data_IF_663721632397
#
_entry.id   IF_663721632397
#
_cell.length_a   1.000
_cell.length_b   1.000
_cell.length_c   1.000
_cell.angle_alpha   90.00
_cell.angle_beta   90.00
_cell.angle_gamma   90.00
#
_symmetry.space_group_name_H-M   'P 1'
#
loop_
_entity.id
_entity.type
_entity.pdbx_description
1 polymer ?
#
# COMPACT_ATOMS: atom_id res chain seq x y z
N UNK A 1 -16.14 32.32 3.10
CA UNK A 1 -15.19 31.38 3.78
C UNK A 1 -15.01 30.63 1.99
N UNK A 2 -13.43 30.98 1.62
CA UNK A 2 -13.47 30.37 0.02
C UNK A 2 -13.35 28.65 0.35
N UNK A 3 -14.20 28.65 -1.06
CA UNK A 3 -13.98 27.08 -1.62
C UNK A 3 -13.35 27.88 -2.56
N UNK A 4 -11.76 26.96 -3.35
CA UNK A 4 -11.16 27.65 -4.52
C UNK A 4 -10.82 26.65 -5.01
N UNK A 5 -11.88 26.42 -6.35
CA UNK A 5 -11.24 25.34 -7.54
C UNK A 5 -10.24 25.82 -8.41
N UNK A 6 -9.29 25.88 -8.44
CA UNK A 6 -8.82 26.24 -9.90
C UNK A 6 -7.62 24.94 -10.02
N UNK A 7 -6.89 24.85 -11.16
CA UNK A 7 -6.12 23.62 -11.76
C UNK A 7 -4.82 23.47 -11.60
N UNK A 8 -4.34 22.72 -11.40
CA UNK A 8 -2.34 22.24 -11.64
C UNK A 8 -2.05 22.77 -10.33
N UNK A 9 -1.67 22.69 -8.98
CA UNK A 9 -0.67 22.58 -7.98
C UNK A 9 -0.64 21.88 -6.93
N UNK A 10 0.25 20.98 -7.13
CA UNK A 10 0.93 20.27 -5.64
C UNK A 10 0.30 18.80 -5.78
N UNK A 11 0.60 17.59 -5.46
CA UNK A 11 0.42 16.55 -4.79
C UNK A 11 -1.07 16.28 -3.78
N UNK A 12 -1.73 15.01 -4.44
CA UNK A 12 -2.76 15.22 -3.20
C UNK A 12 -1.84 15.04 -2.09
N UNK A 13 -2.51 14.93 -0.76
CA UNK A 13 -1.72 15.29 0.48
C UNK A 13 -1.47 13.61 0.41
N UNK A 14 0.19 13.42 0.75
CA UNK A 14 0.17 11.76 0.40
C UNK A 14 -0.44 11.09 1.92
N UNK A 15 -1.12 10.28 1.31
CA UNK A 15 -1.85 9.48 2.50
C UNK A 15 -0.57 8.40 3.46
N UNK A 16 -1.29 8.60 4.55
CA UNK A 16 -0.47 7.18 5.29
C UNK A 16 -0.37 6.20 4.94
N UNK A 17 0.90 5.61 4.70
CA UNK A 17 1.25 4.14 4.20
C UNK A 17 1.01 4.37 2.27
N UNK A 18 1.14 5.44 1.41
CA UNK A 18 0.92 5.41 0.51
C UNK A 18 2.11 4.92 -0.10
N UNK A 19 3.32 5.35 0.24
CA UNK A 19 4.79 4.33 -0.30
C UNK A 19 4.56 2.96 -0.10
N UNK A 20 4.44 2.45 0.58
CA UNK A 20 4.60 0.92 1.06
C UNK A 20 2.81 0.37 -0.33
N UNK A 21 2.01 1.13 0.04
CA UNK A 21 0.73 0.77 -0.91
C UNK A 21 1.38 0.53 -2.66
N UNK A 22 2.33 1.77 -2.66
CA UNK A 22 2.82 1.90 -4.45
C UNK A 22 3.76 0.69 -4.37
N UNK A 23 4.52 0.55 -3.87
CA UNK A 23 5.43 -0.78 -3.97
C UNK A 23 4.60 -2.08 -3.90
N UNK A 24 4.10 -2.15 -2.90
CA UNK A 24 2.90 -3.57 -2.76
C UNK A 24 2.36 -3.81 -4.10
N UNK A 25 1.94 -2.76 -4.58
CA UNK A 25 1.27 -2.80 -6.12
C UNK A 25 2.46 -2.90 -7.25
N UNK A 26 2.97 -2.23 -7.12
CA UNK A 26 4.39 -2.16 -8.44
C UNK A 26 4.42 -4.00 -8.35
N UNK A 27 4.91 -4.66 -6.69
CA UNK A 27 5.26 -5.90 -6.81
C UNK A 27 4.43 -7.18 -7.65
N UNK A 28 3.12 -6.77 -7.18
CA UNK A 28 2.01 -7.56 -7.80
C UNK A 28 1.81 -7.40 -8.88
N UNK A 29 2.18 -6.13 -9.96
CA UNK A 29 1.94 -5.99 -10.99
C UNK A 29 2.74 -7.06 -12.22
N UNK A 30 4.24 -6.64 -11.50
CA UNK A 30 5.44 -7.50 -11.97
C UNK A 30 5.22 -9.03 -11.94
N UNK A 31 4.33 -9.54 -10.70
CA UNK A 31 4.29 -10.92 -11.15
C UNK A 31 3.19 -11.88 -11.91
N UNK A 32 3.68 -13.22 -12.16
CA UNK A 32 2.69 -13.56 -13.51
C UNK A 32 1.62 -14.45 -13.06
N UNK A 33 0.95 -13.92 -11.54
CA UNK A 33 -0.34 -13.98 -11.12
C UNK A 33 -0.95 -12.83 -12.18
N UNK A 34 -0.89 -11.57 -12.12
CA UNK A 34 -1.80 -10.74 -12.39
C UNK A 34 -1.02 -10.73 -14.16
N UNK A 35 -0.08 -10.72 -14.52
CA UNK A 35 0.53 -10.85 -16.05
C UNK A 35 -0.34 -12.15 -16.87
N UNK A 36 -0.17 -12.95 -16.19
CA UNK A 36 -0.21 -14.58 -16.95
C UNK A 36 -2.34 -14.93 -16.52
N UNK A 37 -2.30 -15.07 -15.53
CA UNK A 37 -3.40 -15.44 -15.07
C UNK A 37 -4.53 -14.16 -15.12
N UNK A 38 -4.16 -12.88 -15.17
CA UNK A 38 -5.06 -11.55 -14.92
C UNK A 38 -5.97 -11.81 -13.82
N UNK A 39 -5.25 -12.24 -12.67
CA UNK A 39 -6.82 -12.17 -11.58
C UNK A 39 -5.98 -11.06 -10.96
N UNK A 40 -6.57 -10.48 -9.83
CA UNK A 40 -6.45 -9.25 -9.17
C UNK A 40 -5.53 -9.64 -8.24
N UNK A 41 -4.84 -8.64 -7.98
CA UNK A 41 -4.08 -8.21 -6.90
C UNK A 41 -4.12 -8.83 -5.70
N UNK A 42 -5.90 -8.66 -5.29
CA UNK A 42 -6.31 -9.22 -3.97
C UNK A 42 -6.47 -11.10 -4.15
N UNK A 43 -7.09 -11.39 -4.92
CA UNK A 43 -7.06 -12.93 -5.09
C UNK A 43 -5.65 -13.67 -5.37
N UNK A 44 -4.46 -13.00 -6.00
CA UNK A 44 -3.45 -13.43 -6.48
C UNK A 44 -2.67 -13.71 -4.53
N UNK A 45 -2.73 -12.83 -3.72
CA UNK A 45 -2.63 -12.46 -2.33
C UNK A 45 -3.21 -13.42 -1.67
N UNK A 46 -4.56 -14.21 -1.72
CA UNK A 46 -5.24 -14.92 -1.24
C UNK A 46 -5.04 -16.74 -1.60
N UNK A 47 -4.77 -16.81 -2.80
CA UNK A 47 -4.47 -18.01 -3.40
C UNK A 47 -3.04 -18.25 -2.99
N UNK A 48 -2.43 -17.32 -2.25
CA UNK A 48 -0.52 -17.44 -2.19
C UNK A 48 -0.19 -18.11 -3.30
N UNK A 49 -0.29 -17.25 -4.44
CA UNK A 49 0.57 -18.20 -5.86
C UNK A 49 1.68 -18.44 -5.28
N UNK A 50 2.49 -19.15 -5.99
CA UNK A 50 3.86 -19.64 -5.88
C UNK A 50 4.72 -18.79 -6.49
N UNK A 51 4.28 -17.74 -7.40
CA UNK A 51 4.72 -16.83 -8.54
C UNK A 51 4.92 -15.77 -7.24
N UNK A 52 4.48 -15.48 -6.20
CA UNK A 52 4.90 -14.25 -5.56
C UNK A 52 5.83 -14.51 -4.38
N UNK A 53 6.96 -13.25 -5.00
CA UNK A 53 8.28 -13.87 -4.56
C UNK A 53 7.96 -12.83 -2.78
N UNK A 54 9.18 -13.53 -1.50
CA UNK A 54 8.82 -13.35 -0.43
C UNK A 54 8.59 -11.48 0.15
N UNK A 55 9.67 -11.24 -1.00
CA UNK A 55 9.49 -9.49 -1.44
C UNK A 55 8.22 -8.78 -1.10
N UNK A 56 7.33 -9.26 -1.43
CA UNK A 56 5.84 -8.75 -1.89
C UNK A 56 5.13 -9.66 -0.63
N UNK A 57 5.24 -10.10 -0.47
CA UNK A 57 4.66 -10.78 1.14
C UNK A 57 5.35 -9.82 2.29
N UNK A 58 6.54 -9.47 2.30
CA UNK A 58 6.93 -8.84 3.53
C UNK A 58 6.42 -7.17 3.15
N UNK A 59 6.28 -6.76 2.09
CA UNK A 59 5.29 -5.44 1.88
C UNK A 59 3.90 -5.15 1.99
N UNK A 60 3.85 -6.81 1.89
CA UNK A 60 1.59 -6.66 2.51
C UNK A 60 2.08 -6.62 3.73
N UNK A 61 2.73 -7.43 4.49
CA UNK A 61 3.38 -7.27 6.08
C UNK A 61 3.23 -5.64 6.88
N UNK A 62 4.51 -5.32 5.58
CA UNK A 62 4.62 -3.58 6.12
C UNK A 62 3.70 -2.71 6.35
N UNK A 63 2.40 -2.64 5.23
CA UNK A 63 1.41 -2.54 4.32
C UNK A 63 0.78 -2.54 5.98
N UNK A 64 0.47 -3.85 6.13
CA UNK A 64 -1.10 -3.99 7.31
C UNK A 64 -0.11 -3.19 8.69
N UNK A 65 0.82 -3.42 8.99
CA UNK A 65 1.61 -2.72 10.07
C UNK A 65 1.39 -1.06 10.21
N UNK A 66 1.62 -0.76 8.94
CA UNK A 66 1.24 0.65 9.02
C UNK A 66 0.11 1.07 8.98
N UNK A 67 -1.10 0.54 8.65
CA UNK A 67 -2.44 0.48 8.66
C UNK A 67 -2.68 0.25 10.28
N UNK A 68 -2.23 -0.85 10.73
CA UNK A 68 -2.30 -1.15 12.65
C UNK A 68 -2.13 -0.09 13.28
N UNK A 69 -0.68 0.65 12.99
CA UNK A 69 -0.26 1.59 13.45
C UNK A 69 -0.77 3.09 13.19
N UNK A 70 -1.90 3.21 12.24
CA UNK A 70 -2.61 4.06 12.13
C UNK A 70 -3.90 4.31 13.32
N UNK A 71 -4.15 2.95 13.41
CA UNK A 71 -5.52 2.51 14.63
C UNK A 71 -4.92 2.78 15.79
N UNK A 72 -3.53 2.49 16.01
CA UNK A 72 -3.02 2.00 17.87
C UNK A 72 -3.07 3.60 17.88
N UNK A 73 -3.91 3.62 19.38
CA UNK A 73 -3.92 4.89 19.92
C UNK A 73 -2.22 5.75 20.82
N UNK A 74 -1.90 4.23 21.02
CA UNK A 74 -0.42 4.59 21.66
C UNK A 74 0.63 5.09 21.01
N UNK A 75 0.31 4.73 19.52
CA UNK A 75 1.28 5.61 18.63
C UNK A 75 0.78 7.05 17.99
N UNK A 76 -0.15 7.41 18.86
CA UNK A 76 -0.59 9.22 18.41
C UNK A 76 0.30 9.83 19.58
N UNK A 77 0.87 9.58 20.33
CA UNK A 77 1.87 10.33 20.81
C UNK A 77 3.40 10.25 20.58
N UNK A 78 3.69 8.75 21.01
CA UNK A 78 5.06 8.69 19.91
C UNK A 78 5.39 9.12 18.91
N UNK A 79 4.35 8.96 17.79
CA UNK A 79 4.68 9.05 16.45
C UNK A 79 4.55 7.49 15.93
N UNK A 80 4.24 7.82 14.64
CA UNK A 80 4.11 6.91 13.95
C UNK A 80 5.21 5.73 13.39
N UNK A 81 5.74 4.84 13.36
CA UNK A 81 7.01 4.38 12.42
C UNK A 81 7.27 4.59 11.26
N UNK A 82 7.88 5.58 10.73
CA UNK A 82 7.72 6.02 9.17
C UNK A 82 8.45 4.55 8.42
N UNK A 83 7.59 4.89 6.68
CA UNK A 83 8.32 4.52 5.96
C UNK A 83 9.02 5.24 4.66
#
# INVERSE_FOLDING_TARGET
MPIYTEENSALAPHQACEGVRDDLKRCLLATDCVQKERLTPRECLRANHPSIPTECHNLKTLFFECKRSMLDNRQRFRGRKGY
#
